data_IF_134895890448
#
_entry.id   IF_134895890448
#
_cell.length_a   1.000
_cell.length_b   1.000
_cell.length_c   1.000
_cell.angle_alpha   90.00
_cell.angle_beta   90.00
_cell.angle_gamma   90.00
#
_symmetry.space_group_name_H-M   'P 1'
#
loop_
_entity.id
_entity.type
_entity.pdbx_description
1 polymer ?
#
# COMPACT_ATOMS: atom_id res chain seq x y z
N UNK A 1 -18.26 -7.80 -13.96
CA UNK A 1 -16.97 -7.03 -14.83
C UNK A 1 -15.92 -6.90 -13.69
N UNK A 2 -14.96 -7.95 -13.88
CA UNK A 2 -13.70 -7.59 -13.03
C UNK A 2 -13.58 -6.29 -13.47
N UNK A 3 -12.78 -5.19 -12.26
CA UNK A 3 -12.02 -3.79 -12.60
C UNK A 3 -11.09 -3.85 -13.51
N UNK A 4 -10.83 -3.50 -13.91
CA UNK A 4 -9.76 -3.25 -14.80
C UNK A 4 -8.14 -2.73 -13.85
N UNK A 5 -7.37 -3.77 -14.04
CA UNK A 5 -6.38 -3.49 -12.94
C UNK A 5 -5.71 -2.27 -12.74
N UNK A 6 -5.79 -1.49 -14.18
CA UNK A 6 -5.15 -0.13 -14.11
C UNK A 6 -6.08 0.71 -12.77
N UNK A 7 -7.35 0.47 -12.43
CA UNK A 7 -7.57 1.76 -11.19
C UNK A 7 -6.88 1.10 -10.40
N UNK A 8 -5.91 0.25 -9.62
CA UNK A 8 -5.39 0.13 -9.12
C UNK A 8 -4.52 0.91 -9.12
N UNK A 9 -3.63 1.41 -10.01
CA UNK A 9 -2.77 2.28 -9.74
C UNK A 9 -2.95 3.58 -10.01
N UNK A 10 -4.22 3.88 -10.53
CA UNK A 10 -4.80 5.47 -9.84
C UNK A 10 -4.91 5.86 -8.68
N UNK A 11 -5.88 4.42 -7.59
CA UNK A 11 -6.31 4.52 -6.49
C UNK A 11 -4.42 4.24 -5.56
N UNK A 12 -3.18 3.55 -6.04
CA UNK A 12 -1.96 4.00 -5.44
C UNK A 12 -1.63 5.28 -5.61
N UNK A 13 -1.60 5.90 -6.79
CA UNK A 13 -1.11 7.56 -6.70
C UNK A 13 -1.49 8.31 -5.63
N UNK A 14 -3.63 8.06 -5.77
CA UNK A 14 -4.36 9.01 -4.23
C UNK A 14 -3.17 8.58 -2.96
N UNK A 15 -3.31 7.11 -2.50
CA UNK A 15 -2.73 7.18 -1.64
C UNK A 15 -1.39 7.31 -1.49
N UNK A 16 -0.34 7.11 -2.10
CA UNK A 16 1.13 7.75 -2.13
C UNK A 16 1.13 9.11 -2.06
N UNK A 17 0.25 10.08 -2.95
CA UNK A 17 0.03 11.34 -2.47
C UNK A 17 0.22 11.98 -1.44
N UNK A 18 -1.45 11.36 -0.46
CA UNK A 18 -1.29 11.22 0.77
C UNK A 18 -0.35 11.22 1.79
N UNK A 19 0.09 9.91 1.45
CA UNK A 19 1.90 9.46 2.03
C UNK A 19 2.87 10.14 1.92
N UNK A 20 2.73 11.22 1.11
CA UNK A 20 3.98 11.83 0.65
C UNK A 20 3.88 13.54 1.69
N UNK A 21 2.32 13.65 1.93
CA UNK A 21 2.52 14.76 2.22
C UNK A 21 2.73 14.30 4.00
N UNK A 22 3.79 14.90 4.62
CA UNK A 22 4.19 14.45 5.93
C UNK A 22 3.36 15.04 6.48
N UNK A 23 1.98 16.20 7.06
CA UNK A 23 0.93 16.51 7.67
C UNK A 23 0.07 15.13 7.68
N UNK A 24 -0.52 15.17 6.49
CA UNK A 24 -1.50 13.95 6.12
C UNK A 24 -1.18 12.81 6.27
N UNK A 25 0.51 12.19 6.08
CA UNK A 25 0.96 10.89 6.22
C UNK A 25 0.93 10.65 8.14
N UNK A 26 1.23 11.70 8.61
CA UNK A 26 0.89 12.06 10.18
C UNK A 26 -0.64 11.28 10.75
N UNK A 27 -1.17 11.98 9.77
CA UNK A 27 -2.91 11.82 10.18
C UNK A 27 -3.18 10.46 9.69
N UNK A 28 -3.20 10.25 8.55
CA UNK A 28 -3.07 8.75 8.41
C UNK A 28 -2.61 7.41 9.13
N UNK A 29 -1.50 7.69 9.52
CA UNK A 29 -0.66 6.67 10.12
C UNK A 29 -1.62 7.00 11.73
N UNK A 30 -1.68 8.35 12.68
CA UNK A 30 -2.29 8.45 13.43
C UNK A 30 -3.90 7.68 13.67
N UNK A 31 -4.57 8.15 12.73
CA UNK A 31 -5.76 7.38 12.08
C UNK A 31 -5.91 5.60 12.01
N UNK A 32 -4.51 5.00 11.91
CA UNK A 32 -4.90 3.48 11.95
C UNK A 32 -4.18 3.09 13.16
N UNK A 33 -3.68 3.51 13.52
CA UNK A 33 -3.13 3.45 15.08
C UNK A 33 -4.33 3.69 16.06
N UNK A 34 -5.60 4.68 15.45
CA UNK A 34 -5.76 4.90 16.77
C UNK A 34 -7.46 3.87 16.99
N UNK A 35 -7.27 2.78 16.36
CA UNK A 35 -7.82 1.46 16.40
C UNK A 35 -7.20 0.34 16.87
N UNK A 36 -6.19 0.85 17.40
CA UNK A 36 -5.13 -0.06 18.04
C UNK A 36 -4.43 0.00 19.02
N UNK A 37 -2.96 -0.33 19.74
CA UNK A 37 -2.61 0.17 20.74
C UNK A 37 -1.89 1.57 20.95
N UNK A 38 -1.66 2.12 21.13
CA UNK A 38 -1.14 4.24 21.10
C UNK A 38 0.19 3.37 21.87
N UNK A 39 0.42 2.96 22.31
CA UNK A 39 1.96 2.25 23.35
C UNK A 39 3.32 1.56 22.30
N UNK A 40 2.35 1.36 21.19
CA UNK A 40 3.79 1.00 19.81
C UNK A 40 4.31 2.46 19.00
N UNK A 41 3.67 3.77 19.47
CA UNK A 41 3.58 4.79 18.74
C UNK A 41 4.03 5.71 19.46
N UNK A 42 4.84 5.94 20.01
CA UNK A 42 5.45 6.87 20.68
C UNK A 42 6.98 7.04 20.30
N UNK A 43 7.79 8.60 21.07
CA UNK A 43 9.49 8.53 20.78
C UNK A 43 9.50 8.45 19.66
N UNK A 44 10.59 7.78 19.35
CA UNK A 44 11.32 7.38 18.23
C UNK A 44 10.84 6.63 17.21
N UNK A 45 10.17 5.37 17.71
CA UNK A 45 9.00 4.76 16.79
C UNK A 45 8.34 5.35 16.16
N UNK A 46 7.46 6.85 16.86
CA UNK A 46 6.47 7.06 16.03
C UNK A 46 7.32 7.95 15.13
N UNK A 47 8.44 8.96 14.68
CA UNK A 47 9.22 9.53 13.86
C UNK A 47 9.66 8.50 12.88
N UNK A 48 10.80 7.36 13.02
CA UNK A 48 10.80 6.18 12.47
C UNK A 48 9.32 5.96 11.44
N UNK A 49 8.49 5.88 11.93
CA UNK A 49 7.32 5.21 11.09
C UNK A 49 7.09 5.98 10.36
N UNK A 50 7.06 7.39 10.71
CA UNK A 50 6.23 8.79 9.89
C UNK A 50 7.45 8.96 8.55
N UNK A 51 8.58 9.10 8.63
CA UNK A 51 9.76 9.25 7.80
C UNK A 51 9.66 7.79 7.06
N UNK A 52 9.90 6.89 7.54
CA UNK A 52 10.00 5.21 6.59
C UNK A 52 8.46 5.62 5.43
N UNK A 53 7.44 5.69 5.90
CA UNK A 53 6.15 5.76 5.24
C UNK A 53 6.23 6.93 4.54
N UNK A 54 6.78 8.27 4.56
CA UNK A 54 6.87 9.35 3.98
C UNK A 54 7.08 9.18 2.44
N UNK A 55 8.83 8.69 3.31
CA UNK A 55 10.09 8.17 1.94
C UNK A 55 9.38 6.85 0.99
N UNK A 56 8.69 6.20 1.17
CA UNK A 56 7.74 4.95 0.39
C UNK A 56 7.09 5.94 -0.17
N UNK A 57 6.03 6.95 0.40
CA UNK A 57 5.16 7.55 -0.42
C UNK A 57 5.61 8.18 -1.52
N UNK A 58 6.57 9.17 -1.11
CA UNK A 58 7.24 9.29 -2.46
C UNK A 58 7.49 8.94 -3.55
N UNK A 59 8.33 7.58 -3.28
CA UNK A 59 9.03 6.58 -4.08
C UNK A 59 7.61 6.37 -4.97
N UNK A 60 6.52 5.49 -4.30
CA UNK A 60 5.07 4.83 -4.72
C UNK A 60 4.49 5.87 -5.99
N UNK A 61 4.83 7.28 -4.84
CA UNK A 61 3.83 8.11 -6.28
C UNK A 61 4.47 8.22 -7.16
N UNK A 62 6.15 8.30 -7.53
CA UNK A 62 7.16 8.56 -8.74
C UNK A 62 6.69 6.64 -9.50
N UNK A 63 6.82 6.01 -9.17
CA UNK A 63 6.24 4.77 -9.46
C UNK A 63 5.28 4.45 -10.50
N UNK A 64 3.76 4.58 -9.39
CA UNK A 64 2.58 5.14 -9.86
C UNK A 64 2.17 5.78 -11.13
N UNK A 65 2.63 7.00 -11.00
CA UNK A 65 2.81 7.92 -12.29
C UNK A 65 3.55 7.42 -13.53
N UNK A 66 4.54 6.58 -13.10
CA UNK A 66 5.41 6.07 -14.09
C UNK A 66 4.68 4.98 -14.90
N UNK A 67 3.65 3.80 -14.18
CA UNK A 67 3.28 2.45 -14.29
C UNK A 67 1.68 3.46 -15.18
N UNK A 68 1.10 4.56 -14.92
CA UNK A 68 -0.15 4.92 -15.87
C UNK A 68 0.39 5.35 -16.99
N UNK A 69 2.12 5.58 -17.39
CA UNK A 69 2.48 6.65 -18.57
C UNK A 69 2.61 5.04 -19.51
N UNK A 70 3.11 3.77 -18.98
CA UNK A 70 3.69 2.86 -19.49
C UNK A 70 2.72 1.83 -19.76
N UNK A 71 3.19 1.19 -21.38
CA UNK A 71 1.87 0.13 -22.15
C UNK A 71 2.31 -0.88 -20.85
N UNK A 72 1.08 -1.36 -20.91
CA UNK A 72 0.54 -2.91 -19.87
C UNK A 72 1.14 -3.64 -20.16
N UNK A 73 2.82 -4.46 -19.68
CA UNK A 73 3.29 -5.56 -19.91
C UNK A 73 3.24 -6.62 -19.11
N UNK A 74 3.77 -7.87 -19.21
CA UNK A 74 3.33 -9.05 -18.30
C UNK A 74 4.55 -9.15 -17.30
N UNK A 75 5.42 -8.22 -17.48
CA UNK A 75 6.28 -7.45 -15.80
C UNK A 75 5.78 -6.61 -15.29
N UNK A 76 5.36 -5.77 -15.34
CA UNK A 76 4.41 -4.67 -15.12
C UNK A 76 3.68 -5.38 -14.15
N UNK A 77 2.95 -6.53 -14.00
CA UNK A 77 1.82 -6.99 -13.79
C UNK A 77 2.35 -7.92 -12.74
N UNK A 78 3.28 -8.75 -13.16
CA UNK A 78 3.83 -9.50 -11.90
C UNK A 78 4.38 -8.70 -10.79
N UNK A 79 5.27 -7.25 -11.05
CA UNK A 79 5.83 -6.73 -10.64
C UNK A 79 4.51 -6.18 -9.34
N UNK A 80 3.72 -5.06 -10.36
CA UNK A 80 2.81 -5.19 -9.10
C UNK A 80 1.90 -6.28 -8.58
N UNK A 81 2.21 -7.33 -8.57
CA UNK A 81 1.10 -8.52 -8.18
C UNK A 81 2.60 -8.95 -6.80
N UNK A 82 3.43 -8.82 -6.76
CA UNK A 82 4.40 -9.28 -5.86
C UNK A 82 4.54 -7.76 -5.09
N UNK A 83 4.61 -6.57 -5.47
CA UNK A 83 4.75 -5.23 -4.16
C UNK A 83 3.20 -5.30 -3.59
N UNK A 84 1.83 -6.07 -4.22
CA UNK A 84 0.87 -6.05 -3.14
C UNK A 84 1.05 -7.60 -2.12
N UNK A 85 1.38 -8.48 -3.17
CA UNK A 85 1.79 -9.22 -1.67
C UNK A 85 2.58 -8.78 -0.72
N UNK A 86 3.94 -8.53 -0.54
CA UNK A 86 4.39 -7.84 0.42
C UNK A 86 3.83 -7.12 0.96
N UNK A 87 3.04 -5.55 0.50
CA UNK A 87 2.61 -4.93 1.15
C UNK A 87 1.34 -5.33 1.98
N UNK A 88 0.79 -6.75 1.24
CA UNK A 88 -0.24 -7.17 2.15
C UNK A 88 0.65 -7.89 3.23
N UNK A 89 1.62 -8.44 2.69
CA UNK A 89 2.37 -9.13 4.12
C UNK A 89 3.24 -8.64 5.10
N UNK A 90 3.52 -7.17 5.12
CA UNK A 90 4.27 -6.32 5.63
C UNK A 90 2.83 -6.01 6.56
N UNK A 91 1.55 -5.47 5.98
CA UNK A 91 0.31 -5.15 6.82
C UNK A 91 -0.12 -6.11 8.11
N UNK A 92 -0.62 -7.05 7.80
CA UNK A 92 -0.21 -8.77 7.97
C UNK A 92 0.13 -9.02 9.09
N UNK A 93 1.53 -8.64 8.95
CA UNK A 93 2.56 -9.12 9.99
C UNK A 93 2.01 -8.07 11.46
N UNK A 94 2.41 -6.49 11.09
CA UNK A 94 1.71 -5.61 12.47
C UNK A 94 0.18 -5.95 12.34
N UNK A 95 -0.66 -6.68 12.27
CA UNK A 95 -1.57 -7.47 12.81
C UNK A 95 -1.19 -7.99 13.61
N UNK A 96 -0.77 -9.35 13.09
CA UNK A 96 -0.23 -10.20 13.82
C UNK A 96 0.70 -10.21 15.08
N UNK A 97 1.50 -9.12 15.18
CA UNK A 97 1.85 -8.27 16.28
C UNK A 97 1.01 -7.14 17.03
N UNK A 98 -0.32 -7.22 16.89
CA UNK A 98 -1.50 -6.57 17.96
C UNK A 98 -1.09 -4.65 17.55
N UNK A 99 -0.81 -4.18 16.60
CA UNK A 99 -0.74 -2.75 16.47
C UNK A 99 -1.82 -1.79 16.16
N UNK A 100 -2.19 -2.58 15.54
CA UNK A 100 -3.90 -2.21 14.95
C UNK A 100 -4.86 -3.13 14.21
N UNK A 101 -6.14 -3.48 14.12
CA UNK A 101 -6.99 -3.88 13.83
C UNK A 101 -7.47 -3.54 12.19
N UNK A 102 -6.84 -2.19 12.37
CA UNK A 102 -7.07 -1.71 10.81
C UNK A 102 -5.91 -1.90 10.11
N UNK A 103 -5.21 -2.37 9.86
CA UNK A 103 -3.69 -3.32 9.30
C UNK A 103 -4.68 -4.36 9.01
N UNK A 104 -5.31 -5.41 9.40
CA UNK A 104 -6.16 -6.60 8.83
C UNK A 104 -7.35 -6.13 7.53
N UNK A 105 -7.48 -4.82 7.60
CA UNK A 105 -8.80 -4.57 6.95
C UNK A 105 -7.66 -4.15 5.35
N UNK A 106 -6.69 -3.04 5.58
CA UNK A 106 -5.45 -2.51 4.67
C UNK A 106 -4.74 -3.61 3.73
N UNK A 107 -4.19 -4.77 5.09
CA UNK A 107 -3.80 -6.48 4.07
C UNK A 107 -4.96 -6.91 3.61
N UNK A 108 -6.11 -7.16 3.87
CA UNK A 108 -7.38 -7.58 3.08
C UNK A 108 -7.41 -6.99 1.77
N UNK A 109 -7.19 -5.50 1.52
CA UNK A 109 -7.54 -4.60 0.25
C UNK A 109 -6.28 -4.84 -0.67
N UNK A 110 -4.45 -5.11 0.13
CA UNK A 110 -3.63 -5.55 -0.99
C UNK A 110 -4.18 -6.51 -1.50
N UNK A 111 -4.28 -7.94 -0.87
CA UNK A 111 -4.21 -9.23 -1.00
C UNK A 111 -5.33 -9.39 -2.26
N UNK A 112 -6.62 -8.29 -2.28
CA UNK A 112 -8.12 -8.42 -2.77
C UNK A 112 -7.23 -7.64 -4.63
N UNK A 113 -6.32 -6.64 -4.19
CA UNK A 113 -5.85 -6.35 -5.54
C UNK A 113 -4.37 -7.46 -6.19
N UNK A 114 -3.94 -7.78 -5.19
CA UNK A 114 -2.59 -8.83 -5.47
C UNK A 114 -4.17 -9.85 -6.71
N UNK A 115 -4.58 -10.54 -6.24
CA UNK A 115 -6.42 -11.31 -6.74
C UNK A 115 -6.20 -11.04 -8.47
N UNK A 116 -6.75 -9.30 -8.11
CA UNK A 116 -6.84 -8.81 -9.96
C UNK A 116 -5.74 -8.98 -10.53
N UNK A 117 -4.67 -8.25 -10.05
CA UNK A 117 -3.35 -8.99 -10.70
C UNK A 117 -2.88 -10.10 -10.88
N UNK A 118 -3.24 -11.30 -10.34
CA UNK A 118 -3.08 -12.44 -10.50
C UNK A 118 -3.83 -12.98 -11.84
N UNK A 119 -5.41 -12.42 -11.83
CA UNK A 119 -5.56 -12.82 -12.86
C UNK A 119 -5.56 -12.29 -14.05
N UNK A 120 -5.12 -10.39 -14.18
CA UNK A 120 -5.09 -10.07 -15.33
C UNK A 120 -3.48 -10.62 -15.96
N UNK A 121 -2.49 -11.13 -14.98
CA UNK A 121 -1.19 -12.04 -15.34
C UNK A 121 -1.58 -13.27 -16.16
N UNK A 122 -3.28 -14.22 -15.82
CA UNK A 122 -3.14 -15.42 -16.36
C UNK A 122 -4.00 -15.34 -18.14
N UNK A 123 -4.63 -13.83 -17.65
CA UNK A 123 -5.36 -13.79 -19.20
C UNK A 123 -4.14 -12.85 -20.33
N UNK A 124 -3.17 -12.76 -19.87
CA UNK A 124 -2.19 -11.93 -20.87
C UNK A 124 -1.23 -13.28 -21.47
N UNK A 125 -1.25 -14.70 -20.58
CA UNK A 125 -0.56 -15.76 -20.76
C UNK A 125 -1.76 -16.31 -21.91
#
# INVERSE_FOLDING_TARGET
MLPSHRSFYVSDVGLFLLLAIPCLNEYVISLVLSFGDAGFYVGSAKTAVITFVGVAGVLGLGFSLLRLRIPDSRDLVLISLLVKIFAGGWLLFGYMQGVSPALLILALADFGAAAVFAAAFVKKT
#
